data_IF_156373559883
#
_entry.id   IF_156373559883
#
_cell.length_a   1.000
_cell.length_b   1.000
_cell.length_c   1.000
_cell.angle_alpha   90.00
_cell.angle_beta   90.00
_cell.angle_gamma   90.00
#
_symmetry.space_group_name_H-M   'P 1'
#
loop_
_entity.id
_entity.type
_entity.pdbx_description
1 polymer ?
#
# COMPACT_ATOMS: atom_id res chain seq x y z
N UNK A 1 13.44 -24.66 -6.37
CA UNK A 1 12.79 -23.12 -6.03
C UNK A 1 11.43 -22.59 -5.15
N UNK A 2 11.92 -21.78 -4.48
CA UNK A 2 10.70 -21.22 -3.58
C UNK A 2 9.44 -20.57 -4.58
N UNK A 3 8.46 -21.10 -3.95
CA UNK A 3 7.10 -20.76 -4.68
C UNK A 3 6.92 -19.28 -4.41
N UNK A 4 6.28 -18.43 -5.39
CA UNK A 4 6.04 -17.02 -5.47
C UNK A 4 4.76 -16.94 -4.36
N UNK A 5 5.21 -16.32 -3.21
CA UNK A 5 4.26 -16.02 -2.23
C UNK A 5 3.59 -14.72 -2.45
N UNK A 6 2.52 -14.51 -2.52
CA UNK A 6 1.75 -12.96 -2.86
C UNK A 6 0.66 -12.95 -1.65
N UNK A 7 0.60 -11.61 -0.94
CA UNK A 7 -0.63 -11.11 -0.36
C UNK A 7 -1.57 -10.51 -1.55
N UNK A 8 -2.51 -10.78 -1.70
CA UNK A 8 -3.54 -10.73 -2.68
C UNK A 8 -4.51 -10.22 -2.32
N UNK A 9 -5.32 -8.81 -2.14
CA UNK A 9 -6.65 -7.89 -1.98
C UNK A 9 -6.98 -7.23 -2.81
N UNK A 10 -8.53 -6.98 -3.06
CA UNK A 10 -9.05 -6.27 -4.03
C UNK A 10 -9.45 -4.91 -3.15
N UNK A 11 -8.90 -3.78 -3.23
CA UNK A 11 -9.03 -2.52 -2.73
C UNK A 11 -9.36 -1.52 -3.90
N UNK A 12 -10.52 -0.52 -2.94
CA UNK A 12 -11.04 0.59 -4.11
C UNK A 12 -9.90 1.55 -3.37
N UNK A 13 -10.08 2.74 -3.45
CA UNK A 13 -8.92 3.81 -3.55
C UNK A 13 -8.69 3.89 -2.25
N UNK A 14 -9.81 4.40 -1.75
CA UNK A 14 -9.97 4.52 -0.26
C UNK A 14 -9.81 3.76 0.75
N UNK A 15 -10.00 2.68 0.31
CA UNK A 15 -9.58 1.27 1.02
C UNK A 15 -7.43 1.13 0.95
N UNK A 16 -7.32 1.88 0.08
CA UNK A 16 -5.72 2.15 -0.50
C UNK A 16 -5.13 3.09 0.20
N UNK A 17 -5.98 4.42 0.23
CA UNK A 17 -5.70 5.93 1.12
C UNK A 17 -5.48 5.00 2.50
N UNK A 18 -6.52 4.65 2.95
CA UNK A 18 -6.27 4.02 4.57
C UNK A 18 -5.16 3.51 4.58
N UNK A 19 -4.65 1.93 3.73
CA UNK A 19 -3.46 1.53 3.84
C UNK A 19 -2.49 2.06 4.09
N UNK A 20 -2.17 3.07 3.29
CA UNK A 20 -1.09 4.21 2.80
C UNK A 20 -1.01 5.03 4.37
N UNK A 21 -1.94 5.14 4.92
CA UNK A 21 -1.94 6.28 6.02
C UNK A 21 -1.44 5.35 7.31
N UNK A 22 -1.08 3.50 6.94
CA UNK A 22 -0.30 3.09 7.86
C UNK A 22 0.86 3.03 7.82
N UNK A 23 1.40 3.02 7.35
CA UNK A 23 3.48 3.52 6.64
C UNK A 23 3.77 4.07 7.43
N UNK A 24 4.98 3.38 8.18
CA UNK A 24 5.75 4.29 8.86
C UNK A 24 6.60 5.46 8.27
N UNK A 25 6.68 5.38 6.99
CA UNK A 25 7.47 6.76 6.78
C UNK A 25 5.89 7.80 6.09
N UNK A 26 4.94 7.57 6.58
CA UNK A 26 3.72 8.43 6.33
C UNK A 26 3.67 8.87 7.82
N UNK A 27 3.88 8.23 8.23
CA UNK A 27 3.67 9.08 9.88
C UNK A 27 4.47 9.55 10.70
N UNK A 28 5.83 8.82 10.03
CA UNK A 28 7.21 10.24 10.41
C UNK A 28 6.85 11.51 9.72
N UNK A 29 6.57 11.35 8.19
CA UNK A 29 6.82 12.62 7.35
C UNK A 29 5.59 13.62 8.02
N UNK A 30 4.43 13.41 8.33
CA UNK A 30 3.22 13.53 9.14
C UNK A 30 3.65 14.67 9.66
N UNK A 31 4.79 13.91 11.32
CA UNK A 31 5.43 14.09 12.78
C UNK A 31 6.64 15.36 12.46
N UNK A 32 7.34 15.40 11.17
CA UNK A 32 7.95 16.34 10.75
C UNK A 32 7.79 17.58 10.04
N UNK A 33 6.88 17.25 8.97
CA UNK A 33 5.98 18.68 8.27
C UNK A 33 5.28 18.92 8.77
N UNK A 34 3.89 18.49 9.70
CA UNK A 34 2.65 18.87 10.45
C UNK A 34 1.68 18.25 8.94
N UNK A 35 1.73 17.83 8.23
CA UNK A 35 1.11 17.32 6.71
C UNK A 35 1.13 15.87 6.43
N UNK A 36 0.18 15.61 5.85
CA UNK A 36 -0.09 14.57 5.39
C UNK A 36 0.45 14.04 4.08
N UNK A 37 1.74 13.81 3.75
CA UNK A 37 2.12 13.47 2.18
C UNK A 37 0.99 12.93 1.26
N UNK A 38 -0.23 12.03 1.62
CA UNK A 38 -0.76 11.42 0.72
C UNK A 38 -2.14 12.48 0.02
N UNK A 39 -1.89 13.79 0.94
CA UNK A 39 -2.77 14.75 0.12
C UNK A 39 -1.64 15.59 -1.14
N UNK A 40 -0.51 15.44 -0.89
CA UNK A 40 0.05 15.68 -2.14
C UNK A 40 -0.11 15.02 -3.06
N UNK A 41 -0.25 14.11 -3.28
CA UNK A 41 -0.61 12.71 -4.08
C UNK A 41 -2.01 12.50 -4.91
N UNK A 42 -2.70 12.60 -3.55
CA UNK A 42 -4.44 12.36 -4.09
C UNK A 42 -4.97 12.53 -5.16
N UNK A 43 -5.25 14.00 -5.84
CA UNK A 43 -5.43 13.82 -6.79
C UNK A 43 -4.71 13.49 -8.19
N UNK A 44 -3.58 13.05 -8.59
CA UNK A 44 -2.66 12.14 -8.95
C UNK A 44 -3.27 10.92 -9.12
N UNK A 45 -3.26 10.01 -8.01
CA UNK A 45 -3.96 8.68 -7.50
C UNK A 45 -5.18 8.84 -7.87
N UNK A 46 -6.20 10.01 -7.59
CA UNK A 46 -7.60 9.74 -8.27
C UNK A 46 -7.77 9.44 -9.65
N UNK A 47 -6.78 10.60 -10.68
CA UNK A 47 -6.93 10.90 -11.93
C UNK A 47 -6.67 9.57 -12.30
N UNK A 48 -5.84 8.67 -11.96
CA UNK A 48 -5.40 7.38 -12.96
C UNK A 48 -6.23 5.98 -11.83
N UNK A 49 -6.73 6.42 -11.42
CA UNK A 49 -7.68 5.41 -10.51
C UNK A 49 -8.80 5.43 -11.30
N UNK A 50 -9.97 6.85 -11.40
CA UNK A 50 -10.73 6.49 -12.47
C UNK A 50 -12.09 6.76 -11.24
N UNK A 51 -12.63 5.52 -11.47
CA UNK A 51 -14.13 5.35 -10.49
C UNK A 51 -13.26 5.48 -8.99
N UNK A 52 -13.56 5.74 -8.27
CA UNK A 52 -13.30 5.63 -6.60
C UNK A 52 -13.16 4.60 -5.68
N UNK A 53 -14.71 3.87 -6.47
CA UNK A 53 -15.53 2.67 -5.72
C UNK A 53 -15.02 1.49 -6.63
N UNK A 54 -14.09 1.46 -8.00
CA UNK A 54 -13.35 0.68 -8.27
C UNK A 54 -12.57 -0.04 -7.71
N UNK A 55 -12.94 -1.54 -8.04
CA UNK A 55 -11.89 -2.67 -6.97
C UNK A 55 -10.77 -2.76 -7.70
N UNK A 56 -9.46 -2.66 -7.47
CA UNK A 56 -8.43 -3.64 -7.72
C UNK A 56 -7.86 -4.26 -7.26
N UNK A 57 -7.25 -4.89 -7.92
CA UNK A 57 -6.40 -6.32 -7.65
C UNK A 57 -5.05 -5.80 -6.87
N UNK A 58 -4.71 -5.50 -5.65
CA UNK A 58 -3.31 -5.23 -5.53
C UNK A 58 -2.58 -6.47 -4.70
N UNK A 59 -1.24 -6.82 -5.50
CA UNK A 59 -0.48 -7.98 -4.89
C UNK A 59 0.74 -7.03 -4.14
N UNK A 60 1.35 -7.38 -3.16
CA UNK A 60 2.56 -7.51 -2.48
C UNK A 60 3.43 -9.06 -2.84
N UNK A 61 4.55 -9.46 -3.11
CA UNK A 61 5.75 -9.91 -3.27
C UNK A 61 5.99 -10.07 -2.05
N UNK A 62 5.86 -11.44 -1.59
CA UNK A 62 6.43 -11.79 -0.12
C UNK A 62 7.88 -12.39 -0.21
N UNK A 63 8.83 -11.87 0.52
CA UNK A 63 10.67 -12.03 0.93
C UNK A 63 9.97 -13.23 2.11
N UNK A 64 10.57 -14.40 1.58
CA UNK A 64 10.64 -15.36 3.09
C UNK A 64 12.06 -16.16 2.60
N UNK A 65 12.38 -15.93 3.68
CA UNK A 65 13.80 -16.70 4.43
C UNK A 65 13.52 -17.91 5.64
N UNK A 66 13.18 -19.08 4.57
CA UNK A 66 13.23 -20.63 5.29
C UNK A 66 14.64 -21.35 5.08
N UNK A 67 14.89 -22.04 6.65
CA UNK A 67 16.13 -22.84 6.98
C UNK A 67 14.96 -23.91 7.58
N UNK A 68 15.85 -24.88 7.58
CA UNK A 68 15.70 -25.99 8.46
C UNK A 68 16.37 -25.77 9.56
N UNK A 69 16.05 -26.14 10.70
CA UNK A 69 16.54 -26.22 12.30
C UNK A 69 16.92 -27.56 12.44
N UNK A 70 18.56 -27.37 12.26
CA UNK A 70 19.11 -29.06 12.69
C UNK A 70 20.16 -28.75 14.52
#
# INVERSE_FOLDING_TARGET
>A
MTPAFVIEKNLDLYALLGYLNTWSAVKEYQKYNHENPIELIINDLQAVWGDPKEQRIMRWPLHVLAGLIH
#
